data_IF_847994538057
#
_entry.id   IF_847994538057
#
_cell.length_a   1.000
_cell.length_b   1.000
_cell.length_c   1.000
_cell.angle_alpha   90.00
_cell.angle_beta   90.00
_cell.angle_gamma   90.00
#
_symmetry.space_group_name_H-M   'P 1'
#
loop_
_entity.id
_entity.type
_entity.pdbx_description
1 polymer ?
#
# COMPACT_ATOMS: atom_id res chain seq x y z
N UNK A 1 -8.76 0.34 -11.00
CA UNK A 1 -8.01 0.15 -12.11
C UNK A 1 -7.75 -1.34 -12.04
N UNK A 2 -6.15 -1.24 -11.93
CA UNK A 2 -5.01 -1.72 -11.97
C UNK A 2 -5.40 -3.54 -11.21
N UNK A 3 -6.31 -3.45 -10.22
CA UNK A 3 -6.59 -4.59 -9.56
C UNK A 3 -7.62 -5.34 -10.52
N UNK A 4 -8.47 -4.86 -11.40
CA UNK A 4 -9.18 -5.37 -12.36
C UNK A 4 -8.91 -5.85 -13.25
N UNK A 5 -7.33 -4.99 -13.90
CA UNK A 5 -7.24 -5.35 -15.24
C UNK A 5 -5.98 -6.98 -14.90
N UNK A 6 -5.62 -7.19 -13.77
CA UNK A 6 -4.87 -7.65 -13.34
C UNK A 6 -5.92 -9.37 -12.88
N UNK A 7 -6.81 -9.08 -12.29
CA UNK A 7 -7.93 -10.13 -12.40
C UNK A 7 -8.25 -11.22 -13.54
N UNK A 8 -8.69 -9.70 -14.67
CA UNK A 8 -8.78 -10.04 -15.92
C UNK A 8 -7.55 -11.01 -16.52
N UNK A 9 -6.60 -10.19 -16.48
CA UNK A 9 -5.23 -10.99 -16.92
C UNK A 9 -4.65 -12.43 -16.46
N UNK A 10 -5.13 -12.55 -15.30
CA UNK A 10 -4.61 -13.59 -14.67
C UNK A 10 -5.67 -14.84 -14.29
N UNK A 11 -6.86 -14.28 -14.34
CA UNK A 11 -8.24 -15.22 -14.25
C UNK A 11 -8.65 -15.14 -13.09
N UNK A 12 -8.26 -14.31 -12.63
CA UNK A 12 -8.83 -14.37 -11.10
C UNK A 12 -9.73 -14.09 -10.21
N UNK A 13 -10.89 -14.01 -9.39
CA UNK A 13 -11.91 -13.53 -9.20
C UNK A 13 -12.19 -12.92 -8.18
N UNK A 14 -11.09 -12.89 -7.00
CA UNK A 14 -11.34 -11.81 -5.72
C UNK A 14 -9.76 -11.06 -5.99
N UNK A 15 -10.41 -9.47 -5.94
CA UNK A 15 -9.08 -8.51 -5.79
C UNK A 15 -9.27 -7.38 -4.70
N UNK A 16 -8.72 -7.24 -3.58
CA UNK A 16 -8.97 -5.80 -2.79
C UNK A 16 -7.94 -4.86 -2.74
N UNK A 17 -8.29 -4.00 -2.25
CA UNK A 17 -7.44 -2.79 -1.93
C UNK A 17 -7.53 -2.73 -0.50
N UNK A 18 -6.50 -1.87 -0.44
CA UNK A 18 -6.42 -1.25 1.30
C UNK A 18 -7.45 -0.22 1.82
N UNK A 19 -7.86 0.23 0.72
CA UNK A 19 -8.79 1.38 0.70
C UNK A 19 -10.48 0.67 1.21
N UNK A 20 -10.68 -0.77 1.26
CA UNK A 20 -11.61 -1.93 1.67
C UNK A 20 -12.54 -1.89 0.11
N UNK A 21 -12.32 -1.11 -1.06
CA UNK A 21 -12.90 -1.83 -2.28
C UNK A 21 -12.36 -3.47 -2.14
N UNK A 22 -13.52 -4.19 -2.43
CA UNK A 22 -13.33 -5.93 -2.60
C UNK A 22 -13.77 -5.93 -4.36
N UNK A 23 -13.35 -6.91 -4.97
CA UNK A 23 -14.08 -6.99 -6.84
C UNK A 23 -13.89 -8.64 -6.33
N UNK A 24 -15.31 -9.05 -6.56
CA UNK A 24 -15.90 -10.06 -6.90
C UNK A 24 -16.47 -10.14 -8.29
N UNK A 25 -15.94 -10.82 -9.49
CA UNK A 25 -15.88 -10.60 -10.58
C UNK A 25 -17.03 -11.93 -11.41
N UNK A 26 -17.03 -12.89 -10.31
CA UNK A 26 -18.16 -13.95 -10.06
C UNK A 26 -19.27 -13.30 -9.58
N UNK A 27 -20.01 -12.57 -9.14
CA UNK A 27 -20.70 -11.89 -7.99
C UNK A 27 -21.39 -10.61 -9.18
N UNK A 28 -20.33 -9.64 -9.27
CA UNK A 28 -20.01 -8.31 -9.98
C UNK A 28 -19.15 -7.88 -11.31
N UNK A 29 -19.11 -7.00 -11.83
CA UNK A 29 -18.06 -6.22 -12.73
C UNK A 29 -17.38 -5.38 -12.52
N UNK A 30 -17.74 -4.63 -11.22
CA UNK A 30 -17.46 -3.65 -10.32
C UNK A 30 -17.10 -4.21 -8.52
N UNK A 31 -16.29 -3.22 -7.95
CA UNK A 31 -16.19 -3.32 -6.77
C UNK A 31 -17.85 -2.35 -6.16
N UNK A 32 -18.33 -3.24 -5.23
CA UNK A 32 -19.45 -3.10 -4.92
C UNK A 32 -19.73 -4.01 -3.42
N UNK A 33 -20.13 -2.55 -2.30
CA UNK A 33 -19.51 -2.74 -0.94
C UNK A 33 -20.74 -3.64 -0.58
N UNK A 34 -22.17 -3.57 -0.80
CA UNK A 34 -23.01 -4.62 -0.45
C UNK A 34 -22.82 -5.85 -0.56
N UNK A 35 -22.57 -6.31 -1.78
CA UNK A 35 -22.27 -7.68 -2.41
C UNK A 35 -21.20 -8.28 -1.47
N UNK A 36 -20.07 -7.30 -1.34
CA UNK A 36 -19.03 -7.97 -0.71
C UNK A 36 -19.44 -8.05 0.81
N UNK A 37 -20.21 -7.41 1.45
CA UNK A 37 -20.71 -7.00 2.83
C UNK A 37 -21.28 -9.00 3.21
N UNK A 38 -22.17 -9.10 1.71
CA UNK A 38 -22.78 -10.27 1.87
C UNK A 38 -22.10 -11.33 1.64
N UNK A 39 -20.94 -11.45 1.09
CA UNK A 39 -20.11 -12.43 1.13
C UNK A 39 -19.42 -12.90 2.05
N UNK A 40 -18.82 -11.42 2.79
CA UNK A 40 -18.27 -11.49 4.17
C UNK A 40 -19.08 -12.88 5.08
N UNK A 41 -20.30 -11.72 5.28
CA UNK A 41 -21.35 -12.18 6.41
C UNK A 41 -22.01 -13.93 5.56
N UNK A 42 -22.35 -14.18 4.38
CA UNK A 42 -21.88 -15.77 3.91
C UNK A 42 -21.07 -16.32 4.46
N UNK A 43 -19.71 -16.26 4.64
CA UNK A 43 -18.70 -16.89 4.83
C UNK A 43 -18.49 -17.07 6.72
N UNK A 44 -18.54 -15.90 7.31
CA UNK A 44 -18.96 -15.69 8.68
C UNK A 44 -20.25 -17.27 8.93
N UNK A 45 -21.12 -17.22 8.45
CA UNK A 45 -22.35 -17.85 8.50
C UNK A 45 -22.10 -19.81 8.23
N UNK A 46 -21.14 -19.63 7.01
CA UNK A 46 -20.85 -20.84 6.51
C UNK A 46 -19.95 -21.74 7.23
N UNK A 47 -19.00 -21.03 7.96
CA UNK A 47 -17.99 -21.29 8.64
C UNK A 47 -18.69 -21.72 10.36
N UNK A 48 -19.65 -20.85 10.58
CA UNK A 48 -19.97 -21.05 12.03
C UNK A 48 -18.82 -19.93 12.80
N UNK A 49 -18.45 -18.99 11.92
CA UNK A 49 -17.33 -18.03 12.84
C UNK A 49 -17.55 -16.69 12.91
N UNK A 50 -16.93 -16.42 13.94
CA UNK A 50 -17.12 -14.45 14.04
C UNK A 50 -16.01 -14.04 12.56
N UNK A 51 -16.52 -12.39 12.35
CA UNK A 51 -15.31 -11.73 11.19
C UNK A 51 -14.17 -12.05 12.39
N UNK A 52 -14.01 -11.41 13.32
CA UNK A 52 -12.29 -11.32 14.12
C UNK A 52 -11.78 -12.76 13.84
N UNK A 53 -12.56 -14.17 14.49
CA UNK A 53 -11.96 -15.29 13.89
C UNK A 53 -11.83 -15.96 12.47
N UNK A 54 -12.35 -15.35 11.48
CA UNK A 54 -12.14 -15.61 10.30
C UNK A 54 -11.32 -14.83 9.95
N UNK A 55 -10.50 -13.48 10.59
CA UNK A 55 -9.55 -12.53 10.23
C UNK A 55 -7.83 -12.95 11.15
N UNK A 56 -8.14 -13.59 12.01
CA UNK A 56 -7.18 -14.12 13.11
C UNK A 56 -6.00 -14.98 11.96
N UNK A 57 -5.88 -15.21 10.87
CA UNK A 57 -4.79 -15.80 10.77
C UNK A 57 -4.14 -14.69 9.41
N UNK A 58 -4.65 -13.32 9.78
CA UNK A 58 -3.95 -12.57 8.32
C UNK A 58 -3.35 -11.56 9.46
N UNK A 59 -1.70 -11.30 9.21
CA UNK A 59 -0.95 -10.67 9.73
C UNK A 59 -0.78 -8.96 8.89
N UNK A 60 -1.28 -8.34 9.63
CA UNK A 60 -1.13 -6.97 8.72
C UNK A 60 0.32 -6.34 8.84
N UNK A 61 0.72 -5.68 8.12
CA UNK A 61 2.28 -5.15 8.48
C UNK A 61 2.06 -3.94 8.19
N UNK A 62 3.06 -3.43 9.11
CA UNK A 62 3.27 -2.23 9.36
C UNK A 62 3.19 -1.05 8.23
N UNK A 63 2.52 -0.18 8.49
CA UNK A 63 2.65 1.25 7.44
C UNK A 63 2.75 2.45 7.78
N UNK A 64 3.85 3.13 7.25
CA UNK A 64 3.31 4.69 7.39
C UNK A 64 3.70 5.38 5.87
N UNK A 65 2.76 6.34 5.70
CA UNK A 65 3.03 7.57 4.85
C UNK A 65 3.47 8.73 5.60
N UNK A 66 4.58 9.43 5.26
CA UNK A 66 5.09 10.82 5.24
C UNK A 66 5.14 11.49 3.85
N UNK A 67 4.40 12.72 4.25
CA UNK A 67 4.38 13.73 3.28
C UNK A 67 4.71 14.64 3.51
N UNK A 68 6.05 14.53 2.34
CA UNK A 68 7.39 15.55 2.75
C UNK A 68 7.19 16.83 1.01
N UNK A 69 7.09 18.16 1.69
CA UNK A 69 6.44 18.86 0.80
C UNK A 69 8.02 19.53 0.02
N UNK A 70 8.20 20.05 -1.05
CA UNK A 70 9.46 20.73 -1.53
C UNK A 70 8.73 21.61 -2.62
N UNK A 71 9.57 22.48 -2.67
CA UNK A 71 9.54 24.09 -3.28
C UNK A 71 9.34 23.69 -4.78
N UNK A 72 8.36 24.57 -5.42
CA UNK A 72 8.39 24.32 -6.92
C UNK A 72 9.19 24.81 -7.40
N UNK A 73 10.02 24.50 -8.63
CA UNK A 73 10.88 24.71 -9.00
C UNK A 73 12.30 24.22 -9.27
N UNK A 74 12.80 23.54 -7.75
CA UNK A 74 13.74 22.81 -6.98
C UNK A 74 14.38 21.54 -7.93
N UNK A 75 13.64 21.61 -8.91
CA UNK A 75 13.71 20.13 -9.82
C UNK A 75 13.01 19.15 -9.41
N UNK A 76 12.58 17.78 -9.47
CA UNK A 76 12.13 16.44 -9.16
C UNK A 76 12.28 15.86 -7.94
N UNK A 77 12.11 16.06 -6.88
CA UNK A 77 13.17 15.19 -5.20
C UNK A 77 13.41 14.09 -6.04
N UNK A 78 12.60 13.16 -7.02
CA UNK A 78 13.00 11.69 -7.15
C UNK A 78 13.68 11.24 -7.99
N UNK A 79 13.98 12.08 -8.97
CA UNK A 79 15.29 11.73 -9.55
C UNK A 79 16.66 12.52 -9.02
N UNK A 80 16.62 13.06 -7.90
CA UNK A 80 17.81 13.08 -6.96
C UNK A 80 18.55 12.05 -6.83
N UNK A 81 20.24 11.80 -7.00
CA UNK A 81 21.00 10.77 -6.68
C UNK A 81 20.58 10.41 -5.47
N UNK A 82 20.80 10.89 -4.24
CA UNK A 82 20.78 10.67 -2.80
C UNK A 82 19.61 10.34 -2.71
N UNK A 83 18.44 10.83 -3.41
CA UNK A 83 17.13 9.98 -2.83
C UNK A 83 17.19 9.15 -3.36
N UNK A 84 17.61 8.71 -4.34
CA UNK A 84 17.50 7.49 -5.13
C UNK A 84 18.51 6.48 -4.29
N UNK A 85 19.91 6.72 -3.63
CA UNK A 85 20.52 5.69 -3.16
C UNK A 85 20.06 5.57 -1.41
N UNK A 86 19.57 6.76 -1.08
CA UNK A 86 18.59 6.16 0.31
C UNK A 86 17.96 5.38 0.40
N UNK A 87 16.88 5.56 -1.03
CA UNK A 87 15.57 4.65 -1.19
C UNK A 87 16.06 2.99 -1.32
N UNK A 88 17.12 2.89 -2.14
CA UNK A 88 17.97 1.78 -3.12
C UNK A 88 18.38 0.75 -1.58
N UNK A 89 19.06 1.61 -0.59
CA UNK A 89 19.43 0.87 0.66
C UNK A 89 18.43 0.65 1.59
N UNK A 90 17.60 1.37 1.89
CA UNK A 90 16.02 0.76 2.63
C UNK A 90 15.48 0.06 1.67
N UNK A 91 14.93 -0.20 0.69
CA UNK A 91 14.92 -1.36 0.08
C UNK A 91 15.58 -2.69 -0.06
N UNK A 92 16.99 -2.77 0.04
CA UNK A 92 17.77 -3.37 0.25
C UNK A 92 17.35 -3.93 1.67
N UNK A 93 17.16 -3.36 2.90
CA UNK A 93 17.15 -3.81 3.98
C UNK A 93 16.37 -4.42 4.09
N UNK A 94 14.75 -3.94 3.45
CA UNK A 94 13.60 -4.39 3.74
C UNK A 94 12.97 -5.86 2.80
N UNK A 95 14.19 -5.76 1.87
CA UNK A 95 14.21 -7.08 1.27
C UNK A 95 13.08 -8.10 0.50
N UNK A 96 12.33 -9.01 1.09
CA UNK A 96 11.25 -9.45 0.65
C UNK A 96 10.28 -8.96 1.50
N UNK A 97 10.68 -8.54 2.99
CA UNK A 97 9.80 -8.38 3.98
C UNK A 97 9.13 -6.98 4.16
N UNK A 98 9.11 -6.45 3.29
CA UNK A 98 9.01 -5.13 2.88
C UNK A 98 9.25 -4.38 1.44
N UNK A 99 8.66 -3.35 1.49
CA UNK A 99 8.28 -2.19 0.40
C UNK A 99 8.37 -0.83 0.67
N UNK A 100 8.84 -0.15 -0.49
CA UNK A 100 8.70 1.37 -0.18
C UNK A 100 8.25 1.82 -1.43
N UNK A 101 7.25 2.75 -1.52
CA UNK A 101 6.49 3.70 -2.39
C UNK A 101 6.54 4.84 -2.40
N UNK A 102 7.52 5.85 -3.10
CA UNK A 102 7.78 7.02 -3.60
C UNK A 102 7.11 7.12 -4.63
N UNK A 103 6.42 8.50 -4.32
CA UNK A 103 5.43 9.22 -5.60
C UNK A 103 4.94 10.65 -5.03
N UNK A 104 4.76 11.54 -6.70
CA UNK A 104 4.79 12.51 -6.36
C UNK A 104 3.57 12.61 -6.11
N UNK A 105 2.91 13.43 -5.32
CA UNK A 105 1.28 14.03 -5.39
C UNK A 105 0.90 14.80 -6.78
N UNK A 106 -0.68 14.07 -7.64
CA UNK A 106 -0.87 14.82 -8.72
C UNK A 106 -1.48 16.35 -8.28
N UNK A 107 -1.56 16.75 -6.87
CA UNK A 107 -2.22 17.76 -6.91
C UNK A 107 -1.25 18.76 -6.01
N UNK A 108 -0.76 18.35 -5.04
CA UNK A 108 -0.07 18.99 -4.22
C UNK A 108 1.14 19.46 -4.45
N UNK A 109 2.38 20.44 -4.21
CA UNK A 109 3.59 20.19 -4.18
C UNK A 109 4.49 19.51 -3.14
N UNK A 110 4.10 17.82 -3.18
CA UNK A 110 4.71 16.87 -2.30
C UNK A 110 5.07 15.48 -2.74
N UNK A 111 5.98 14.81 -2.49
CA UNK A 111 5.90 13.63 -2.33
C UNK A 111 5.61 12.70 -1.28
N UNK A 112 5.04 12.09 -1.57
CA UNK A 112 4.37 10.70 -0.40
C UNK A 112 5.49 9.31 -0.36
N UNK A 113 6.37 9.57 0.96
CA UNK A 113 7.08 8.40 1.08
C UNK A 113 5.69 7.51 1.78
N UNK A 114 6.00 6.17 1.21
CA UNK A 114 5.69 5.11 1.81
C UNK A 114 6.23 3.81 2.32
N UNK A 115 6.37 3.73 3.06
CA UNK A 115 7.12 2.18 3.93
C UNK A 115 6.40 1.17 4.44
N UNK A 116 6.29 0.51 4.31
CA UNK A 116 5.91 -1.14 4.90
C UNK A 116 6.58 -1.78 4.65
N UNK A 117 6.44 -2.85 6.20
CA UNK A 117 7.57 -4.38 6.68
C UNK A 117 6.91 -4.51 7.67
N UNK A 118 7.60 -5.92 8.42
CA UNK A 118 7.20 -6.61 9.42
C UNK A 118 7.30 -6.02 11.02
N UNK A 119 8.28 -4.53 10.83
CA UNK A 119 8.97 -4.11 12.00
C UNK A 119 8.57 -2.81 12.03
N UNK A 120 7.46 -2.70 13.30
CA UNK A 120 7.09 -0.94 13.00
C UNK A 120 8.01 -0.29 13.51
N UNK A 121 8.93 -0.39 14.06
CA UNK A 121 10.41 0.39 14.34
C UNK A 121 11.05 1.18 13.30
N UNK A 122 12.14 -0.16 12.40
CA UNK A 122 11.90 -0.50 11.22
C UNK A 122 11.41 0.47 10.14
N UNK A 123 10.29 0.75 10.16
CA UNK A 123 8.98 1.02 9.14
C UNK A 123 9.12 2.72 9.22
N UNK A 124 9.14 3.49 10.52
CA UNK A 124 9.08 4.35 11.14
C UNK A 124 10.75 4.75 10.95
N UNK A 125 11.85 4.12 11.34
CA UNK A 125 13.09 4.83 11.07
C UNK A 125 13.53 4.71 9.54
N UNK A 126 12.63 3.99 8.63
CA UNK A 126 13.43 4.17 7.31
C UNK A 126 12.11 5.10 6.39
N UNK A 127 11.16 5.09 6.91
CA UNK A 127 10.41 6.69 6.11
C UNK A 127 10.53 7.35 6.29
N UNK A 128 11.68 8.40 7.77
CA UNK A 128 12.25 9.16 8.23
C UNK A 128 13.64 9.73 7.74
N UNK A 129 14.01 8.47 7.13
CA UNK A 129 14.83 8.38 6.50
C UNK A 129 15.04 9.12 5.00
N UNK A 130 14.22 8.33 4.48
CA UNK A 130 13.94 8.62 3.37
C UNK A 130 13.01 10.18 3.05
N UNK A 131 12.03 10.33 3.89
CA UNK A 131 11.88 11.66 4.32
C UNK A 131 12.83 12.74 4.30
N UNK A 132 13.60 12.21 5.19
CA UNK A 132 15.17 13.55 5.41
C UNK A 132 15.72 13.90 4.04
N UNK A 133 16.27 12.47 3.57
CA UNK A 133 16.53 12.93 1.78
C UNK A 133 15.97 13.50 1.50
N UNK A 134 14.55 13.08 1.44
CA UNK A 134 13.60 14.72 -0.08
C UNK A 134 13.29 15.89 0.45
N UNK A 135 13.93 16.12 1.67
CA UNK A 135 13.56 17.15 2.08
C UNK A 135 14.98 18.12 2.30
N UNK A 136 16.01 17.64 1.78
CA UNK A 136 17.16 17.64 1.88
C UNK A 136 17.62 18.45 0.53
N UNK A 137 16.93 18.70 -0.76
CA UNK A 137 17.20 18.38 -2.33
C UNK A 137 15.85 19.57 -2.55
#
# INVERSE_FOLDING_TARGET
RYVLEMLQEKGWRIGAENSGHVILLDKTTTGDGIVASLQVVAAMVRNHMSLHDLCSGMKMFPQLLVNVRFTEGSGNPLENEHVKAVTAEVEAALGKRGRVLLRKSGTEPLIRVMVEGEHEDQVHEFAHRIAEAVKSV
#
